data_IF_187202927829
#
_entry.id   IF_187202927829
#
_cell.length_a   1.000
_cell.length_b   1.000
_cell.length_c   1.000
_cell.angle_alpha   90.00
_cell.angle_beta   90.00
_cell.angle_gamma   90.00
#
_symmetry.space_group_name_H-M   'P 1'
#
loop_
_entity.id
_entity.type
_entity.pdbx_description
1 polymer ?
#
# COMPACT_ATOMS: atom_id res chain seq x y z
N UNK A 1 13.54 -20.24 -17.97
CA UNK A 1 12.94 -19.60 -16.63
C UNK A 1 11.59 -18.26 -16.88
N UNK A 2 10.21 -18.80 -16.05
CA UNK A 2 9.26 -18.02 -16.48
C UNK A 2 9.57 -16.73 -16.17
N UNK A 3 9.79 -15.40 -16.97
CA UNK A 3 9.13 -14.11 -16.36
C UNK A 3 8.42 -13.39 -15.94
N UNK A 4 8.31 -13.16 -14.96
CA UNK A 4 7.50 -12.95 -13.45
C UNK A 4 7.33 -11.20 -14.09
N UNK A 5 6.41 -11.12 -15.16
CA UNK A 5 5.94 -10.36 -15.61
C UNK A 5 4.61 -9.77 -14.78
N UNK A 6 5.14 -9.81 -13.42
CA UNK A 6 4.48 -8.49 -12.59
C UNK A 6 3.95 -7.58 -13.30
N UNK A 7 2.46 -7.94 -13.80
CA UNK A 7 2.05 -6.95 -14.97
C UNK A 7 1.84 -5.81 -14.11
N UNK A 8 2.52 -4.95 -14.43
CA UNK A 8 2.26 -3.18 -13.76
C UNK A 8 1.09 -2.73 -14.06
N UNK A 9 -0.17 -3.41 -13.77
CA UNK A 9 -1.45 -3.04 -14.19
C UNK A 9 -2.16 -2.50 -13.36
N UNK A 10 -2.79 -1.34 -12.83
CA UNK A 10 -3.14 -0.36 -11.74
C UNK A 10 -3.74 -1.55 -10.98
N UNK A 11 -4.46 -2.51 -11.33
CA UNK A 11 -5.13 -3.53 -10.64
C UNK A 11 -4.19 -4.23 -9.85
N UNK A 12 -3.37 -5.15 -10.54
CA UNK A 12 -2.40 -5.78 -9.53
C UNK A 12 -1.99 -5.02 -8.54
N UNK A 13 -1.27 -3.88 -8.53
CA UNK A 13 -0.45 -2.88 -7.54
C UNK A 13 -1.49 -3.01 -6.57
N UNK A 14 -3.60 -2.71 -6.69
CA UNK A 14 -3.86 -2.27 -5.44
C UNK A 14 -3.99 -3.22 -5.00
N UNK A 15 -3.96 -4.48 -5.58
CA UNK A 15 -4.10 -6.16 -4.68
C UNK A 15 -3.01 -6.50 -4.03
N UNK A 16 -1.96 -5.98 -4.17
CA UNK A 16 -0.59 -6.57 -3.65
C UNK A 16 -0.08 -5.48 -2.57
N UNK A 17 -0.81 -4.38 -2.79
CA UNK A 17 -0.73 -3.36 -1.67
C UNK A 17 -1.60 -3.62 -0.77
N UNK A 18 -3.12 -4.26 -1.23
CA UNK A 18 -3.98 -4.51 0.19
C UNK A 18 -3.40 -5.45 0.95
N UNK A 19 -2.56 -6.53 0.03
CA UNK A 19 -2.22 -8.16 0.87
C UNK A 19 -0.91 -7.33 1.64
N UNK A 20 -0.27 -6.39 1.12
CA UNK A 20 0.90 -6.13 1.96
C UNK A 20 0.54 -5.21 3.73
N UNK A 21 -0.73 -5.02 3.07
CA UNK A 21 -0.88 -3.70 4.43
C UNK A 21 -1.52 -5.03 5.38
N UNK A 22 -2.53 -6.14 4.81
CA UNK A 22 -3.02 -6.72 5.34
C UNK A 22 -1.78 -7.74 6.13
N UNK A 23 -0.83 -8.13 5.69
CA UNK A 23 0.27 -8.76 6.23
C UNK A 23 0.93 -8.19 7.14
N UNK A 24 1.34 -6.89 7.40
CA UNK A 24 1.17 -6.25 8.12
C UNK A 24 0.31 -5.94 9.82
N UNK A 25 -0.38 -6.31 9.48
CA UNK A 25 -1.67 -5.99 10.81
C UNK A 25 -0.94 -7.27 11.94
N UNK A 26 -1.80 -6.61 13.12
CA UNK A 26 -1.39 -7.54 14.24
C UNK A 26 0.26 -8.00 14.15
N UNK A 27 0.83 -7.31 14.63
CA UNK A 27 2.61 -7.46 14.55
C UNK A 27 2.81 -8.47 13.72
N UNK A 28 2.45 -8.29 12.30
CA UNK A 28 2.94 -9.12 11.05
C UNK A 28 3.91 -8.57 10.68
N UNK A 29 4.89 -9.21 10.27
CA UNK A 29 6.11 -8.72 9.96
C UNK A 29 6.99 -9.38 8.37
N UNK A 30 7.05 -9.23 7.24
CA UNK A 30 7.91 -9.35 6.38
C UNK A 30 9.27 -9.55 6.31
N UNK A 31 9.82 -10.18 5.32
CA UNK A 31 11.67 -10.38 5.50
C UNK A 31 12.34 -9.23 5.42
N UNK A 32 11.57 -7.70 4.71
CA UNK A 32 12.10 -6.50 4.39
C UNK A 32 11.90 -5.83 5.87
N UNK A 33 10.90 -5.90 7.08
CA UNK A 33 11.01 -5.46 8.09
C UNK A 33 12.14 -5.10 8.86
N UNK A 34 12.37 -4.17 9.09
CA UNK A 34 13.97 -3.58 9.95
C UNK A 34 13.79 -2.50 11.15
N UNK A 35 14.32 -2.37 12.12
CA UNK A 35 14.77 -1.45 12.70
C UNK A 35 14.30 -0.27 12.19
N UNK A 36 14.11 0.26 11.23
CA UNK A 36 13.51 1.37 10.63
C UNK A 36 12.15 1.46 9.73
N UNK A 37 11.15 0.17 10.25
CA UNK A 37 9.90 0.36 9.11
C UNK A 37 9.98 -1.00 8.49
N UNK A 38 9.16 -1.14 7.47
CA UNK A 38 9.14 -1.38 5.92
C UNK A 38 8.66 -0.80 5.31
N UNK A 39 9.77 -0.89 4.05
CA UNK A 39 9.41 0.29 2.74
C UNK A 39 8.26 -0.18 2.10
N UNK A 40 8.08 -1.66 1.92
CA UNK A 40 6.75 -2.26 1.29
C UNK A 40 5.67 -1.46 2.09
N UNK A 41 5.35 -1.93 3.47
CA UNK A 41 4.25 -1.72 3.79
C UNK A 41 4.27 -0.09 3.96
N UNK A 42 5.32 0.40 4.08
CA UNK A 42 4.98 2.53 3.82
C UNK A 42 3.92 2.13 2.30
N UNK A 43 4.89 1.55 1.37
CA UNK A 43 3.93 1.80 -0.39
C UNK A 43 2.77 1.55 -0.35
N UNK A 44 2.33 0.33 0.38
CA UNK A 44 1.21 -0.02 0.51
C UNK A 44 0.28 0.79 0.77
N UNK A 45 0.44 1.31 2.22
CA UNK A 45 -0.41 2.22 2.84
C UNK A 45 -0.61 3.55 1.77
N UNK A 46 0.06 4.41 1.36
CA UNK A 46 0.49 5.12 0.16
C UNK A 46 -0.34 5.00 -0.79
N UNK A 47 0.09 3.56 -1.78
CA UNK A 47 -0.52 3.21 -3.22
C UNK A 47 -2.38 3.33 -2.56
N UNK A 48 -2.54 2.51 -1.73
CA UNK A 48 -4.05 2.42 -0.80
C UNK A 48 -4.41 3.55 -0.80
N UNK A 49 -4.12 4.83 -0.41
CA UNK A 49 -4.76 5.97 -0.24
C UNK A 49 -4.87 6.61 -1.23
N UNK A 50 -4.35 6.27 -2.63
CA UNK A 50 -4.84 7.05 -3.90
C UNK A 50 -5.89 6.79 -4.37
N UNK A 51 -6.44 5.18 -3.74
CA UNK A 51 -7.71 4.52 -4.52
C UNK A 51 -8.86 5.60 -3.35
N UNK A 52 -9.85 5.50 -4.04
CA UNK A 52 -11.16 5.38 -2.85
C UNK A 52 -11.74 4.68 -1.82
N UNK A 53 -11.37 3.07 -2.63
CA UNK A 53 -11.62 2.23 -2.02
C UNK A 53 -10.52 1.40 -1.17
N UNK A 54 -9.26 1.97 -1.39
CA UNK A 54 -8.32 1.82 -0.37
C UNK A 54 -7.77 3.08 0.90
N UNK A 55 -8.77 3.84 0.32
CA UNK A 55 -8.59 4.87 1.46
C UNK A 55 -10.07 3.97 2.85
N UNK A 56 -11.00 3.61 1.92
CA UNK A 56 -11.92 3.26 2.88
C UNK A 56 -11.41 1.79 3.88
N UNK A 57 -10.61 1.20 3.17
CA UNK A 57 -10.01 0.44 3.53
C UNK A 57 -9.20 0.27 5.20
N UNK A 58 -8.00 1.33 4.48
CA UNK A 58 -7.27 1.81 5.57
C UNK A 58 -7.93 2.61 6.65
N UNK A 59 -8.78 3.38 6.58
CA UNK A 59 -9.63 3.97 7.44
C UNK A 59 -10.26 2.68 8.45
N UNK A 60 -10.80 1.51 8.15
CA UNK A 60 -11.31 0.46 8.69
C UNK A 60 -10.33 -0.87 9.40
N UNK A 61 -8.99 -0.18 9.06
CA UNK A 61 -7.98 -0.68 9.71
C UNK A 61 -6.85 0.30 10.68
N UNK A 62 -7.58 1.29 10.89
CA UNK A 62 -7.60 2.25 11.99
C UNK A 62 -5.62 2.99 11.64
N UNK A 63 -5.96 3.18 9.98
CA UNK A 63 -4.20 3.88 9.70
C UNK A 63 -4.84 5.20 9.22
N UNK A 64 -4.04 6.25 9.80
CA UNK A 64 -4.16 7.37 9.58
C UNK A 64 -3.83 7.68 8.32
N UNK A 65 -5.62 8.20 7.23
CA UNK A 65 -5.66 8.85 6.34
C UNK A 65 -5.63 10.12 6.08
N UNK A 66 -4.38 11.22 5.83
CA UNK A 66 -4.33 12.04 5.22
C UNK A 66 -5.17 12.46 3.81
N UNK A 67 -6.28 12.91 4.37
CA UNK A 67 -7.13 13.50 3.36
C UNK A 67 -6.58 14.39 1.90
N UNK A 68 -5.73 14.83 2.75
CA UNK A 68 -4.63 16.36 1.74
C UNK A 68 -4.26 15.69 0.82
N UNK A 69 -4.43 14.72 0.29
CA UNK A 69 -3.85 14.64 -0.99
C UNK A 69 -4.02 15.07 -2.39
N UNK A 70 -4.59 16.58 -1.69
CA UNK A 70 -4.22 17.48 -3.42
C UNK A 70 -2.86 17.78 -3.42
N UNK A 71 -1.69 17.14 -3.56
CA UNK A 71 -1.06 17.52 -4.35
C UNK A 71 -1.32 17.64 -5.85
N UNK A 72 -1.63 17.89 -7.42
CA UNK A 72 -0.67 19.16 -7.17
C UNK A 72 -0.58 19.16 -8.87
N UNK A 73 -1.85 20.02 -9.06
CA UNK A 73 -1.75 20.16 -10.28
C UNK A 73 -0.72 20.58 -12.05
N UNK A 74 -1.43 20.20 -12.90
CA UNK A 74 -0.41 19.82 -14.11
C UNK A 74 0.30 21.30 -14.51
N UNK A 75 1.59 20.48 -14.89
CA UNK A 75 2.47 21.93 -15.43
C UNK A 75 3.13 21.90 -17.17
#
# INVERSE_FOLDING_TARGET
MTGTEESDRPGDRFESARNTVLQHRDDGTCFHCGGGGCGQHTWAVEELGRHPGGRALLRQLGFPIDDSTEEGQPR
#
